data_IF_887287669151
#
_entry.id   IF_887287669151
#
_cell.length_a   1.000
_cell.length_b   1.000
_cell.length_c   1.000
_cell.angle_alpha   90.00
_cell.angle_beta   90.00
_cell.angle_gamma   90.00
#
_symmetry.space_group_name_H-M   'P 1'
#
loop_
_entity.id
_entity.type
_entity.pdbx_description
1 polymer ?
#
# COMPACT_ATOMS: atom_id res chain seq x y z
N UNK A 1 24.48 22.52 -9.17
CA UNK A 1 23.48 22.42 -10.41
C UNK A 1 22.17 23.03 -10.29
N UNK A 2 21.74 24.41 -11.20
CA UNK A 2 20.07 24.74 -10.79
C UNK A 2 19.45 23.54 -11.04
N UNK A 3 18.26 24.10 -9.95
CA UNK A 3 17.09 23.01 -10.15
C UNK A 3 15.86 23.67 -11.08
N UNK A 4 15.24 23.40 -12.00
CA UNK A 4 14.08 23.63 -12.10
C UNK A 4 13.95 24.22 -13.19
N UNK A 5 15.66 24.62 -14.03
CA UNK A 5 15.68 25.05 -15.81
C UNK A 5 16.42 23.99 -16.48
N UNK A 6 16.46 23.19 -15.82
CA UNK A 6 16.78 21.50 -17.13
C UNK A 6 15.66 21.88 -17.80
N UNK A 7 15.87 21.91 -18.99
CA UNK A 7 14.73 21.61 -20.28
C UNK A 7 15.82 20.43 -22.39
N UNK A 8 15.16 19.76 -22.63
CA UNK A 8 15.49 19.45 -23.64
C UNK A 8 15.26 20.19 -24.71
N UNK A 9 15.37 21.50 -24.70
CA UNK A 9 15.35 22.20 -26.13
C UNK A 9 16.89 22.31 -26.60
N UNK A 10 17.09 22.89 -27.87
CA UNK A 10 18.25 23.08 -28.37
C UNK A 10 19.14 23.37 -27.85
N UNK A 11 20.59 23.37 -27.97
CA UNK A 11 21.95 23.94 -27.07
C UNK A 11 21.74 25.74 -26.85
N UNK A 12 21.36 26.36 -28.06
CA UNK A 12 21.47 27.53 -28.41
C UNK A 12 19.97 28.66 -27.45
N UNK A 13 19.26 27.75 -27.44
CA UNK A 13 17.97 27.63 -26.57
C UNK A 13 18.13 27.83 -25.51
N UNK A 14 18.77 26.83 -25.22
CA UNK A 14 19.17 26.92 -23.73
C UNK A 14 20.44 27.80 -23.14
N UNK A 15 21.21 28.40 -23.82
CA UNK A 15 21.67 29.45 -23.80
C UNK A 15 21.18 30.66 -23.48
N UNK A 16 20.20 31.03 -24.58
CA UNK A 16 19.49 32.18 -24.86
C UNK A 16 18.33 32.19 -22.93
N UNK A 17 18.31 31.05 -22.59
CA UNK A 17 17.14 30.96 -21.33
C UNK A 17 17.97 31.13 -20.80
N UNK A 18 18.96 30.83 -20.44
CA UNK A 18 20.10 30.98 -19.13
C UNK A 18 20.33 32.37 -19.36
N UNK A 19 21.24 32.86 -20.21
CA UNK A 19 21.48 34.35 -20.31
C UNK A 19 20.25 35.46 -20.47
N UNK A 20 18.94 34.86 -20.57
CA UNK A 20 18.16 36.08 -20.07
C UNK A 20 17.84 36.16 -18.52
N UNK A 21 18.17 35.44 -17.76
CA UNK A 21 18.25 35.88 -16.58
C UNK A 21 18.94 36.85 -15.50
N UNK A 22 18.78 37.80 -15.22
CA UNK A 22 19.90 38.56 -14.35
C UNK A 22 20.30 38.49 -13.98
N UNK A 23 21.88 39.01 -14.11
CA UNK A 23 23.19 38.31 -13.76
C UNK A 23 23.90 37.61 -14.38
N UNK A 24 23.20 36.68 -14.62
CA UNK A 24 23.41 35.03 -15.66
C UNK A 24 23.75 35.62 -17.28
N UNK A 25 23.72 37.03 -17.88
CA UNK A 25 23.91 37.62 -19.20
C UNK A 25 25.80 36.82 -19.68
N UNK A 26 26.39 36.34 -18.95
CA UNK A 26 27.89 36.03 -19.25
C UNK A 26 28.19 34.58 -19.11
N UNK A 27 26.83 33.61 -18.87
CA UNK A 27 27.07 32.50 -18.13
C UNK A 27 27.32 31.41 -19.09
N UNK A 28 28.22 30.52 -18.66
CA UNK A 28 28.51 29.34 -19.42
C UNK A 28 27.71 28.15 -19.23
N UNK A 29 26.66 27.64 -20.09
CA UNK A 29 27.10 26.23 -20.13
C UNK A 29 27.50 25.21 -19.67
N UNK A 30 28.32 24.39 -18.99
CA UNK A 30 29.19 23.11 -19.10
C UNK A 30 28.74 22.11 -19.19
N UNK A 31 26.86 21.61 -19.21
CA UNK A 31 26.51 20.45 -19.78
C UNK A 31 25.31 20.67 -19.66
N UNK A 32 24.69 20.51 -20.40
CA UNK A 32 23.33 21.32 -21.49
C UNK A 32 22.46 20.31 -20.81
N UNK A 33 21.39 20.75 -20.44
CA UNK A 33 20.00 19.69 -20.26
C UNK A 33 19.84 18.83 -21.14
N UNK A 34 19.19 17.50 -21.30
CA UNK A 34 19.02 16.68 -22.16
C UNK A 34 17.62 15.84 -21.80
N UNK A 35 16.85 15.65 -22.61
CA UNK A 35 15.78 14.17 -22.77
C UNK A 35 16.28 12.96 -22.88
N UNK A 36 15.91 11.97 -21.90
CA UNK A 36 15.42 10.81 -22.39
C UNK A 36 14.70 10.25 -23.59
N UNK A 37 14.55 9.66 -24.26
CA UNK A 37 13.69 9.14 -24.91
C UNK A 37 13.48 7.58 -24.88
N UNK A 38 12.39 6.83 -24.61
CA UNK A 38 12.03 6.09 -24.03
C UNK A 38 11.19 5.45 -25.16
N UNK A 39 11.62 3.84 -25.64
CA UNK A 39 10.78 3.12 -26.21
C UNK A 39 9.23 3.05 -25.50
N UNK A 40 8.02 2.90 -26.06
CA UNK A 40 6.78 3.21 -25.34
C UNK A 40 5.66 1.96 -26.23
N UNK A 41 5.13 1.45 -25.52
CA UNK A 41 4.01 0.18 -26.35
C UNK A 41 2.81 0.49 -25.70
N UNK A 42 1.84 0.33 -26.12
CA UNK A 42 0.14 0.96 -26.02
C UNK A 42 -0.02 -0.70 -24.98
N UNK A 43 -0.19 0.09 -23.59
CA UNK A 43 -0.26 -1.12 -22.58
C UNK A 43 -1.78 -1.62 -22.70
N UNK A 44 -2.24 -1.42 -23.29
CA UNK A 44 -3.90 -2.13 -23.59
C UNK A 44 -3.35 -3.78 -24.33
N UNK A 45 -2.07 -3.42 -25.40
CA UNK A 45 -2.12 -4.34 -26.05
C UNK A 45 -1.26 -5.51 -24.88
N UNK A 46 -1.39 -5.69 -23.50
CA UNK A 46 -0.70 -6.67 -22.56
C UNK A 46 -2.13 -7.21 -22.13
N UNK A 47 -1.96 -8.32 -21.75
CA UNK A 47 -2.93 -9.25 -20.57
C UNK A 47 -2.43 -8.78 -19.39
N UNK A 48 -3.39 -8.66 -18.17
CA UNK A 48 -2.85 -8.20 -16.75
C UNK A 48 -1.97 -8.79 -16.44
N UNK A 49 -1.73 -10.26 -16.81
CA UNK A 49 -0.46 -10.68 -16.39
C UNK A 49 1.03 -10.25 -16.60
N UNK A 50 0.81 -8.96 -17.76
CA UNK A 50 1.88 -8.34 -18.50
C UNK A 50 2.58 -9.13 -19.45
N UNK A 51 1.52 -10.13 -19.99
CA UNK A 51 1.99 -10.70 -21.22
C UNK A 51 1.43 -10.04 -22.70
N UNK A 52 2.23 -9.63 -23.34
CA UNK A 52 1.73 -9.62 -24.84
C UNK A 52 0.83 -10.27 -25.82
N UNK A 53 -0.17 -9.48 -25.90
CA UNK A 53 -1.51 -10.23 -26.23
C UNK A 53 -0.84 -10.71 -27.92
N UNK A 54 0.07 -10.47 -28.92
CA UNK A 54 0.42 -10.76 -29.70
C UNK A 54 1.65 -11.33 -30.05
N UNK A 55 3.00 -11.52 -28.70
CA UNK A 55 3.55 -12.48 -29.17
C UNK A 55 3.83 -12.86 -27.85
N UNK A 56 3.64 -14.82 -27.73
CA UNK A 56 3.46 -15.39 -26.51
C UNK A 56 4.82 -15.76 -25.63
N UNK A 57 4.92 -15.46 -24.68
CA UNK A 57 6.03 -15.14 -23.76
C UNK A 57 6.89 -14.31 -23.75
N UNK A 58 5.85 -13.34 -24.08
CA UNK A 58 7.24 -12.00 -23.62
C UNK A 58 6.13 -10.93 -23.06
N UNK A 59 6.98 -10.61 -21.63
CA UNK A 59 6.37 -9.77 -21.23
C UNK A 59 7.15 -8.60 -21.01
N UNK A 60 6.11 -7.54 -20.76
CA UNK A 60 7.07 -5.50 -20.49
C UNK A 60 6.60 -5.37 -19.15
N UNK A 61 7.40 -4.43 -18.27
CA UNK A 61 7.32 -4.09 -17.11
C UNK A 61 8.19 -2.60 -17.47
N UNK A 62 7.47 -1.86 -16.30
CA UNK A 62 8.26 -0.39 -16.05
C UNK A 62 7.31 0.45 -17.13
N UNK A 63 8.54 1.36 -17.77
CA UNK A 63 8.36 2.44 -18.38
C UNK A 63 7.95 2.23 -19.85
N UNK A 64 8.10 1.15 -20.26
CA UNK A 64 7.79 1.07 -21.55
C UNK A 64 6.50 1.06 -21.67
N UNK A 65 5.72 0.25 -20.49
CA UNK A 65 4.26 0.35 -20.30
C UNK A 65 3.31 1.82 -20.49
N UNK A 66 4.50 3.03 -20.35
CA UNK A 66 3.74 4.29 -20.15
C UNK A 66 4.14 5.08 -18.43
N UNK A 67 5.09 4.45 -17.32
CA UNK A 67 4.87 4.30 -16.27
C UNK A 67 5.81 5.22 -16.17
N UNK A 68 6.38 6.34 -15.08
CA UNK A 68 7.16 6.72 -14.83
C UNK A 68 8.03 6.54 -13.20
N UNK A 69 7.37 6.19 -12.62
CA UNK A 69 7.75 5.76 -11.20
C UNK A 69 8.86 4.36 -11.17
N UNK A 70 9.99 4.43 -10.21
CA UNK A 70 10.50 3.46 -9.79
C UNK A 70 9.50 2.54 -9.35
N UNK A 71 8.56 2.72 -8.21
CA UNK A 71 7.95 1.74 -7.52
C UNK A 71 6.88 0.95 -8.81
N UNK A 72 6.24 2.07 -9.33
CA UNK A 72 5.85 1.15 -10.54
C UNK A 72 6.34 0.16 -11.64
N UNK A 73 7.41 0.64 -11.63
CA UNK A 73 8.52 -0.39 -12.48
C UNK A 73 8.80 -1.43 -11.75
N UNK A 74 9.22 -1.33 -10.51
CA UNK A 74 9.16 -2.21 -9.50
C UNK A 74 8.52 -3.35 -9.35
N UNK A 75 7.26 -2.98 -9.47
CA UNK A 75 5.85 -3.92 -9.32
C UNK A 75 5.38 -4.34 -10.23
N UNK A 76 5.64 -3.99 -11.49
CA UNK A 76 5.13 -4.18 -12.61
C UNK A 76 6.57 -5.33 -12.87
N UNK A 77 7.68 -5.04 -13.06
CA UNK A 77 8.86 -6.10 -12.83
C UNK A 77 8.54 -7.22 -11.98
N UNK A 78 8.34 -7.45 -10.55
CA UNK A 78 7.68 -8.43 -10.11
C UNK A 78 6.46 -9.65 -10.60
N UNK A 79 5.85 -8.92 -11.44
CA UNK A 79 4.85 -9.18 -11.27
C UNK A 79 4.61 -10.03 -12.85
N UNK A 80 5.55 -9.30 -13.58
CA UNK A 80 6.07 -9.79 -15.40
C UNK A 80 7.23 -10.59 -15.17
N UNK A 81 7.78 -10.68 -13.78
CA UNK A 81 9.37 -12.08 -13.53
C UNK A 81 8.34 -13.12 -12.91
N UNK A 82 7.35 -13.31 -12.28
CA UNK A 82 6.25 -13.80 -11.71
C UNK A 82 5.51 -14.81 -12.54
N UNK A 83 5.42 -14.14 -13.98
CA UNK A 83 4.25 -14.63 -14.78
C UNK A 83 5.25 -15.07 -16.07
N UNK A 84 6.48 -15.05 -16.06
CA UNK A 84 7.40 -15.47 -17.15
C UNK A 84 7.95 -16.15 -16.68
N UNK A 85 8.19 -16.98 -15.24
CA UNK A 85 8.10 -18.50 -14.61
C UNK A 85 7.54 -19.00 -14.64
N UNK A 86 6.31 -18.40 -14.05
CA UNK A 86 4.70 -19.58 -14.51
C UNK A 86 4.84 -20.03 -15.63
N UNK A 87 4.60 -19.28 -16.72
CA UNK A 87 4.44 -19.53 -17.88
C UNK A 87 5.80 -20.31 -18.35
N UNK A 88 7.15 -20.35 -18.06
CA UNK A 88 8.03 -21.49 -18.26
C UNK A 88 7.85 -23.04 -17.71
N UNK A 89 7.17 -22.90 -16.57
CA UNK A 89 6.65 -23.70 -15.33
C UNK A 89 5.81 -24.22 -16.35
N UNK A 90 4.79 -24.14 -16.87
CA UNK A 90 3.21 -24.67 -17.69
C UNK A 90 2.53 -24.35 -16.94
N UNK A 91 2.40 -23.31 -16.01
CA UNK A 91 1.14 -22.85 -14.97
C UNK A 91 0.74 -22.05 -15.67
N UNK A 92 -0.21 -21.43 -14.91
CA UNK A 92 -1.15 -20.63 -15.49
C UNK A 92 -1.41 -19.60 -14.86
N UNK A 93 -1.10 -17.98 -14.93
CA UNK A 93 -0.73 -16.65 -14.93
C UNK A 93 -1.59 -16.37 -14.01
N UNK A 94 -1.07 -15.17 -13.13
CA UNK A 94 -2.00 -14.66 -12.15
C UNK A 94 -1.27 -13.09 -11.63
N UNK A 95 -2.69 -12.47 -11.75
CA UNK A 95 -2.51 -10.97 -11.66
C UNK A 95 -3.45 -10.73 -10.35
N UNK A 96 -3.03 -9.75 -9.69
CA UNK A 96 -3.85 -9.30 -8.69
C UNK A 96 -5.17 -8.34 -8.98
N UNK A 97 -6.14 -8.68 -8.11
CA UNK A 97 -7.63 -8.05 -8.55
C UNK A 97 -7.34 -6.04 -7.79
N UNK A 98 -7.93 -4.78 -8.56
CA UNK A 98 -7.98 -3.86 -8.14
C UNK A 98 -8.05 -3.79 -6.27
N UNK A 99 -9.42 -4.84 -5.79
CA UNK A 99 -9.36 -4.71 -4.56
C UNK A 99 -8.21 -5.39 -3.46
N UNK A 100 -7.61 -6.09 -4.27
CA UNK A 100 -6.51 -6.69 -3.82
C UNK A 100 -5.21 -5.73 -3.13
N UNK A 101 -4.72 -5.17 -4.31
CA UNK A 101 -3.43 -4.36 -4.28
C UNK A 101 -3.67 -3.23 -5.39
N UNK A 102 -2.61 -2.15 -4.65
CA UNK A 102 -2.42 -0.91 -5.83
C UNK A 102 -1.84 -1.69 -7.12
N UNK A 103 -1.16 -2.54 -7.32
CA UNK A 103 -0.60 -2.93 -8.10
C UNK A 103 -2.02 -3.45 -9.22
N UNK A 104 -2.65 -4.73 -8.83
CA UNK A 104 -4.18 -3.78 -9.44
C UNK A 104 -4.71 -3.35 -9.96
N UNK A 105 -4.52 -2.34 -9.60
CA UNK A 105 -5.02 -0.99 -9.93
C UNK A 105 -4.34 -0.26 -11.34
N UNK A 106 -2.86 -0.63 -10.63
CA UNK A 106 -1.68 0.09 -11.82
C UNK A 106 -2.59 -0.98 -13.01
N UNK A 107 -2.26 -2.17 -12.92
CA UNK A 107 -2.15 -2.89 -14.20
C UNK A 107 -3.39 -2.95 -14.76
N UNK A 108 -4.59 -3.24 -13.96
CA UNK A 108 -5.87 -2.84 -14.78
C UNK A 108 -6.38 -1.39 -15.47
N UNK A 109 -5.69 -0.43 -14.66
CA UNK A 109 -5.63 1.36 -15.95
C UNK A 109 -4.72 0.81 -17.16
N UNK A 110 -3.79 0.39 -16.75
CA UNK A 110 -2.71 0.25 -17.81
C UNK A 110 -3.67 -0.94 -19.23
N UNK A 111 -3.33 -1.73 -18.87
CA UNK A 111 -4.27 -2.73 -19.65
C UNK A 111 -5.73 -2.30 -20.16
N UNK A 112 -6.42 -2.19 -19.54
CA UNK A 112 -7.61 -1.37 -19.70
C UNK A 112 -8.46 0.20 -20.55
N UNK A 113 -7.64 1.07 -19.82
CA UNK A 113 -7.75 2.69 -19.96
C UNK A 113 -6.54 3.25 -20.82
N UNK A 114 -5.20 2.20 -20.80
CA UNK A 114 -3.91 2.94 -21.43
C UNK A 114 -3.67 3.81 -20.75
N UNK A 115 -3.10 4.99 -21.59
CA UNK A 115 -1.94 6.09 -21.47
C UNK A 115 -1.62 6.89 -22.54
N UNK A 116 -2.46 8.30 -22.02
CA UNK A 116 -2.14 8.95 -22.94
C UNK A 116 -0.59 10.09 -22.70
N UNK A 117 -0.44 10.55 -21.50
CA UNK A 117 0.49 10.63 -20.85
C UNK A 117 1.50 9.80 -19.56
N UNK A 118 2.70 9.64 -18.92
CA UNK A 118 3.04 9.17 -17.90
C UNK A 118 2.41 8.76 -17.07
N UNK A 119 2.03 7.57 -16.76
CA UNK A 119 1.14 7.36 -15.83
C UNK A 119 1.93 7.30 -14.18
N UNK A 120 1.32 7.70 -13.28
CA UNK A 120 1.71 7.29 -12.00
C UNK A 120 1.03 6.87 -11.04
N UNK A 121 1.06 6.26 -10.02
CA UNK A 121 0.22 5.46 -9.45
C UNK A 121 0.03 6.56 -8.13
N UNK A 122 -1.32 6.87 -7.76
CA UNK A 122 -1.91 7.84 -6.43
C UNK A 122 -2.80 6.93 -5.72
N UNK A 123 -3.06 7.26 -5.10
CA UNK A 123 -4.21 6.83 -3.87
C UNK A 123 -5.72 7.69 -4.63
N UNK A 124 -5.71 8.54 -5.49
CA UNK A 124 -6.77 8.98 -5.88
C UNK A 124 -7.75 8.10 -6.91
N UNK A 125 -6.91 7.02 -7.73
CA UNK A 125 -6.94 5.72 -8.56
C UNK A 125 -7.04 4.79 -8.09
N UNK A 126 -7.41 4.58 -6.76
CA UNK A 126 -7.83 3.42 -6.00
C UNK A 126 -9.40 3.43 -5.13
N UNK A 127 -10.03 2.68 -5.67
CA UNK A 127 -11.80 2.83 -5.24
C UNK A 127 -11.38 2.48 -3.79
N UNK A 128 -10.99 1.06 -3.22
CA UNK A 128 -11.17 0.01 -1.75
C UNK A 128 -9.97 1.31 -0.87
N UNK A 129 -9.21 2.45 -0.93
CA UNK A 129 -8.28 2.62 -0.07
C UNK A 129 -8.45 2.71 1.12
N UNK A 130 -9.44 2.26 1.82
CA UNK A 130 -9.49 1.77 3.04
C UNK A 130 -9.00 0.48 3.41
N UNK A 131 -9.08 -0.63 2.58
CA UNK A 131 -8.70 -1.50 2.42
C UNK A 131 -7.52 -1.83 1.86
N UNK A 132 -6.88 -0.98 1.03
CA UNK A 132 -5.56 -0.61 0.25
C UNK A 132 -4.63 0.18 1.44
N UNK A 133 -3.97 -0.21 2.55
CA UNK A 133 -3.10 0.34 3.12
C UNK A 133 -1.26 -0.30 2.97
N UNK A 134 -0.69 0.57 3.61
CA UNK A 134 0.46 0.34 3.68
C UNK A 134 0.69 -1.09 4.45
N UNK A 135 0.56 -0.20 5.90
CA UNK A 135 0.14 -1.03 7.09
C UNK A 135 -0.05 -2.33 7.28
N UNK A 136 -1.44 -3.29 6.27
CA UNK A 136 -1.85 -4.04 6.37
C UNK A 136 -1.43 -4.98 4.88
N UNK A 137 -0.40 -4.13 3.76
CA UNK A 137 -0.36 -5.16 2.75
C UNK A 137 0.26 -6.82 2.97
N UNK A 138 0.93 -6.92 3.87
CA UNK A 138 1.22 -8.32 4.96
C UNK A 138 0.13 -9.11 4.87
N UNK A 139 -0.60 -8.67 5.90
CA UNK A 139 -2.26 -9.42 6.17
C UNK A 139 -3.07 -9.71 4.65
N UNK A 140 -2.91 -8.97 3.54
CA UNK A 140 -3.68 -9.28 2.30
C UNK A 140 -2.78 -9.88 1.63
N UNK A 141 -1.65 -10.16 1.85
CA UNK A 141 -0.59 -10.21 0.12
C UNK A 141 0.60 -11.55 0.71
N UNK A 142 0.80 -11.27 1.53
CA UNK A 142 1.58 -12.53 2.33
C UNK A 142 1.25 -14.02 2.08
N UNK A 143 0.01 -14.32 2.10
CA UNK A 143 -0.56 -15.69 2.19
C UNK A 143 -0.53 -16.21 0.36
N UNK A 144 -1.25 -15.30 -0.49
CA UNK A 144 -1.45 -15.27 -1.89
C UNK A 144 0.54 -15.29 -2.03
N UNK A 145 1.44 -15.02 -1.66
CA UNK A 145 2.68 -14.62 -2.14
C UNK A 145 3.53 -15.95 -1.93
N UNK A 146 3.00 -16.54 -0.49
CA UNK A 146 3.31 -18.01 -0.28
C UNK A 146 2.87 -18.89 -1.16
N UNK A 147 1.33 -19.48 -1.80
CA UNK A 147 1.29 -19.69 -2.25
C UNK A 147 1.91 -19.77 -4.35
N UNK A 148 2.45 -18.44 -5.15
CA UNK A 148 2.72 -18.43 -5.70
C UNK A 148 4.29 -18.60 -5.58
N UNK A 149 5.06 -19.16 -4.63
CA UNK A 149 6.31 -19.23 -4.39
C UNK A 149 7.41 -18.37 -4.13
N UNK A 150 6.76 -17.09 -3.72
CA UNK A 150 7.35 -15.52 -3.70
C UNK A 150 7.88 -15.80 -2.09
N UNK A 151 6.93 -16.12 -1.37
CA UNK A 151 7.38 -15.47 0.25
C UNK A 151 8.20 -17.25 0.86
N UNK A 152 9.28 -17.19 1.36
CA UNK A 152 10.29 -18.08 1.77
C UNK A 152 9.32 -18.03 3.61
N UNK A 153 10.10 -19.44 4.19
CA UNK A 153 10.01 -19.94 5.20
C UNK A 153 9.68 -18.84 6.82
N UNK A 154 11.15 -18.01 6.53
CA UNK A 154 11.24 -17.20 7.96
C UNK A 154 10.34 -15.83 7.50
N UNK A 155 9.67 -15.34 6.10
CA UNK A 155 8.90 -14.07 6.08
C UNK A 155 7.34 -14.80 6.42
N UNK A 156 7.25 -16.16 6.13
CA UNK A 156 5.94 -17.06 6.49
C UNK A 156 5.83 -17.68 7.81
N UNK A 157 6.76 -17.53 8.50
CA UNK A 157 6.80 -17.86 9.91
C UNK A 157 6.41 -16.90 10.67
N UNK A 158 7.22 -15.11 9.88
CA UNK A 158 6.81 -14.48 10.97
C UNK A 158 5.41 -13.74 10.90
N UNK A 159 4.78 -13.48 9.68
CA UNK A 159 3.57 -13.47 8.85
C UNK A 159 2.69 -14.14 9.94
N UNK A 160 2.28 -15.49 10.14
CA UNK A 160 1.88 -16.02 11.09
C UNK A 160 1.99 -15.87 12.61
N UNK A 161 3.37 -15.82 12.78
CA UNK A 161 3.23 -15.03 14.67
C UNK A 161 2.24 -13.65 14.86
N UNK A 162 2.60 -12.74 13.68
CA UNK A 162 1.70 -11.61 13.98
C UNK A 162 0.43 -11.71 13.66
N UNK A 163 0.13 -12.38 13.01
CA UNK A 163 -1.62 -12.79 12.54
C UNK A 163 -2.06 -13.57 13.84
N UNK A 164 -1.23 -14.85 14.65
CA UNK A 164 -1.83 -15.42 15.48
C UNK A 164 -1.65 -13.96 16.73
N UNK A 165 -1.02 -13.38 17.19
CA UNK A 165 -0.68 -12.61 18.13
C UNK A 165 -2.19 -11.44 17.97
N UNK A 166 -2.25 -10.74 16.63
CA UNK A 166 -3.53 -9.66 16.35
C UNK A 166 -4.95 -10.62 16.74
N UNK A 167 -5.17 -12.08 16.20
CA UNK A 167 -6.18 -12.86 16.75
C UNK A 167 -6.40 -13.01 18.26
N UNK A 168 -5.18 -13.40 18.56
CA UNK A 168 -5.11 -13.50 20.50
C UNK A 168 -5.56 -12.60 21.09
N UNK A 169 -4.90 -11.60 20.40
CA UNK A 169 -5.92 -9.72 21.19
C UNK A 169 -6.55 -9.04 20.96
N UNK A 170 -6.99 -9.60 19.84
CA UNK A 170 -8.44 -9.06 19.77
C UNK A 170 -9.66 -10.07 20.55
N UNK A 171 -9.31 -11.35 20.86
CA UNK A 171 -10.50 -12.39 21.39
C UNK A 171 -9.85 -12.01 22.89
N UNK A 172 -8.66 -11.20 22.94
CA UNK A 172 -8.90 -11.19 24.65
C UNK A 172 -9.12 -10.13 25.24
N UNK A 173 -9.31 -8.90 23.81
CA UNK A 173 -9.81 -7.59 24.68
C UNK A 173 -11.41 -8.23 23.97
N UNK A 174 -12.24 -8.61 23.46
CA UNK A 174 -13.46 -9.36 23.74
C UNK A 174 -14.07 -9.43 24.54
N UNK A 175 -13.47 -10.29 25.34
CA UNK A 175 -13.52 -11.38 26.46
C UNK A 175 -13.45 -11.18 28.02
N UNK A 176 -12.52 -9.30 27.80
CA UNK A 176 -12.36 -9.09 29.65
C UNK A 176 -13.01 -7.67 29.04
N UNK A 177 -13.57 -7.90 30.55
CA UNK A 177 -14.81 -6.71 30.73
C UNK A 177 -14.48 -5.37 31.96
N UNK A 178 -15.00 -4.75 31.93
CA UNK A 178 -14.96 -3.75 32.83
C UNK A 178 -16.27 -3.93 33.23
N UNK A 179 -16.67 -3.56 34.60
CA UNK A 179 -18.11 -3.40 35.02
C UNK A 179 -17.70 -1.67 35.64
N UNK A 180 -19.05 -0.90 35.60
CA UNK A 180 -19.02 0.58 36.22
C UNK A 180 -18.53 0.69 36.74
N UNK A 181 -18.85 -0.27 38.17
CA UNK A 181 -19.03 0.06 39.48
C UNK A 181 -17.65 -0.78 40.18
N UNK A 182 -16.94 -1.18 39.48
CA UNK A 182 -15.53 -1.57 40.29
C UNK A 182 -14.72 -0.79 40.07
N UNK A 183 -13.32 -0.76 40.98
CA UNK A 183 -12.50 -0.10 41.18
C UNK A 183 -11.58 0.64 39.75
N UNK A 184 -11.43 -0.40 38.96
CA UNK A 184 -10.95 -0.34 37.89
C UNK A 184 -11.65 0.81 36.87
N UNK A 185 -13.10 0.68 37.04
CA UNK A 185 -13.66 1.68 36.21
C UNK A 185 -13.41 2.96 36.23
N UNK A 186 -12.69 3.64 37.51
CA UNK A 186 -12.11 4.98 38.15
C UNK A 186 -10.83 5.42 36.86
N UNK A 187 -9.93 4.45 36.68
CA UNK A 187 -8.76 4.57 35.76
C UNK A 187 -9.72 5.04 34.03
N UNK A 188 -10.16 3.78 34.07
CA UNK A 188 -11.06 4.04 32.35
C UNK A 188 -11.96 5.08 32.08
N UNK A 189 -12.50 5.67 33.26
CA UNK A 189 -13.21 6.94 32.89
C UNK A 189 -12.41 8.16 32.86
N UNK A 190 -11.40 7.74 33.31
CA UNK A 190 -10.29 9.34 33.62
C UNK A 190 -9.78 9.35 32.09
N UNK A 191 -10.02 8.44 31.18
CA UNK A 191 -9.56 8.51 29.48
C UNK A 191 -10.65 8.64 28.79
N UNK A 192 -12.12 8.51 28.84
CA UNK A 192 -13.03 8.83 28.38
C UNK A 192 -13.78 9.96 28.57
N UNK A 193 -14.42 10.33 27.48
CA UNK A 193 -15.24 11.35 27.54
C UNK A 193 -16.49 11.61 28.57
N UNK A 194 -16.98 10.28 28.84
CA UNK A 194 -18.35 10.07 29.16
C UNK A 194 -17.95 8.95 29.88
N UNK A 195 -18.48 8.83 30.86
CA UNK A 195 -18.19 7.76 32.24
C UNK A 195 -18.99 6.57 31.70
N UNK A 196 -18.87 5.60 32.00
CA UNK A 196 -19.15 4.21 31.74
C UNK A 196 -20.45 4.02 32.37
N UNK A 197 -21.85 3.69 31.56
CA UNK A 197 -23.01 4.03 32.07
C UNK A 197 -23.41 2.28 32.34
N UNK A 198 -22.74 1.23 31.34
CA UNK A 198 -22.69 -0.31 31.27
C UNK A 198 -21.35 -1.14 31.59
N UNK A 199 -21.58 -2.51 31.52
CA UNK A 199 -19.93 -2.73 31.19
C UNK A 199 -20.27 -3.10 29.59
N UNK A 200 -18.61 -3.06 29.73
CA UNK A 200 -18.06 -2.58 28.35
C UNK A 200 -16.49 -3.62 28.44
N UNK A 201 -16.63 -4.03 26.66
CA UNK A 201 -15.08 -5.07 26.93
C UNK A 201 -14.01 -4.07 26.44
N UNK A 202 -12.77 -4.76 26.56
CA UNK A 202 -11.67 -4.00 25.78
C UNK A 202 -12.21 -3.47 24.35
N UNK A 203 -12.81 -4.08 23.58
CA UNK A 203 -12.80 -4.11 22.36
C UNK A 203 -13.91 -3.08 21.70
N UNK A 204 -15.19 -2.62 23.04
CA UNK A 204 -15.85 -1.76 23.10
C UNK A 204 -14.87 -0.20 23.12
N UNK A 205 -14.32 -0.25 24.45
CA UNK A 205 -13.50 0.57 24.55
C UNK A 205 -12.83 1.37 23.38
N UNK A 206 -11.57 0.18 23.10
CA UNK A 206 -11.25 0.38 22.02
C UNK A 206 -11.98 1.73 20.59
N UNK A 207 -13.05 0.81 20.83
CA UNK A 207 -13.91 1.20 19.23
C UNK A 207 -13.94 3.21 19.57
N UNK A 208 -13.98 3.34 21.03
CA UNK A 208 -14.04 4.98 21.01
C UNK A 208 -12.76 5.60 20.28
N UNK A 209 -13.13 6.60 19.73
CA UNK A 209 -12.04 7.61 19.57
C UNK A 209 -11.09 8.24 20.38
N UNK A 210 -11.74 8.83 21.42
CA UNK A 210 -10.47 9.00 22.38
C UNK A 210 -9.77 7.84 22.88
N UNK A 211 -9.73 6.88 22.71
CA UNK A 211 -9.14 5.40 23.51
C UNK A 211 -7.83 5.06 22.17
N UNK A 212 -7.03 4.97 22.76
CA UNK A 212 -5.92 3.89 22.17
C UNK A 212 -5.70 2.71 22.49
N UNK A 213 -5.18 2.11 21.69
CA UNK A 213 -4.31 0.68 22.52
C UNK A 213 -3.49 0.57 23.13
N UNK A 214 -2.37 1.91 22.97
CA UNK A 214 -1.36 1.96 24.02
C UNK A 214 -2.32 2.37 25.26
N UNK A 215 -3.10 3.55 25.00
CA UNK A 215 -3.54 3.67 26.52
C UNK A 215 -4.55 2.75 27.74
N UNK A 216 -5.20 1.90 26.66
CA UNK A 216 -6.27 0.43 26.97
C UNK A 216 -5.33 -0.17 27.67
N UNK A 217 -3.89 -0.40 27.07
CA UNK A 217 -3.20 -1.85 27.96
C UNK A 217 -2.41 -1.49 28.88
N UNK A 218 -2.30 -0.05 29.38
CA UNK A 218 -1.80 0.64 30.85
C UNK A 218 -3.17 0.33 31.44
N UNK A 219 -4.00 0.08 31.39
CA UNK A 219 -5.12 -0.06 32.67
C UNK A 219 -5.26 -1.25 32.89
N UNK A 220 -6.03 -1.48 33.98
CA UNK A 220 -6.78 -2.54 34.59
C UNK A 220 -7.95 -2.76 34.35
N UNK A 221 -8.18 -4.30 33.65
CA UNK A 221 -7.81 -5.47 33.76
C UNK A 221 -6.62 -5.78 31.95
N UNK A 222 -7.13 -4.94 31.51
CA UNK A 222 -6.34 -5.26 30.11
C UNK A 222 -4.63 -5.40 29.78
N UNK A 223 -3.88 -4.51 31.11
CA UNK A 223 -2.73 -4.71 31.21
C UNK A 223 -2.05 -6.87 31.43
N UNK A 224 -1.23 -6.88 30.11
CA UNK A 224 0.24 -6.38 29.38
C UNK A 224 -0.80 -6.25 28.35
N UNK A 225 -0.41 -5.73 27.65
CA UNK A 225 -0.54 -5.14 25.54
C UNK A 225 0.27 -6.35 24.79
N UNK A 226 0.34 -6.18 24.01
CA UNK A 226 1.44 -6.73 22.96
C UNK A 226 2.54 -6.05 22.70
N UNK A 227 3.62 -6.81 22.33
CA UNK A 227 4.76 -6.21 23.03
C UNK A 227 5.35 -6.54 21.10
N UNK A 228 4.81 -6.80 20.17
CA UNK A 228 5.02 -6.46 18.73
C UNK A 228 4.20 -5.06 18.54
N UNK A 229 4.69 -4.04 18.17
CA UNK A 229 3.65 -2.45 17.43
C UNK A 229 3.05 -2.38 16.46
N UNK A 230 3.55 -3.28 15.67
CA UNK A 230 2.98 -3.49 14.62
C UNK A 230 1.38 -4.60 14.48
N UNK A 231 1.56 -5.30 15.31
CA UNK A 231 0.31 -6.32 15.73
C UNK A 231 -0.31 -5.26 16.35
N UNK A 232 -0.23 -4.41 17.66
CA UNK A 232 -0.88 -3.53 18.32
C UNK A 232 -1.56 -2.81 17.08
N UNK A 233 -1.08 -1.97 16.57
CA UNK A 233 -1.41 -1.27 15.94
C UNK A 233 -2.36 -1.78 14.78
N UNK A 234 -2.23 -3.01 14.16
CA UNK A 234 -3.35 -3.51 13.79
C UNK A 234 -4.50 -4.28 14.58
N UNK A 235 -4.31 -4.70 15.96
CA UNK A 235 -5.73 -4.46 16.47
C UNK A 235 -6.85 -3.34 16.68
N UNK A 236 -5.80 -1.95 16.87
CA UNK A 236 -6.22 -0.62 16.99
C UNK A 236 -7.05 -0.35 15.72
N UNK A 237 -6.35 -0.63 14.67
CA UNK A 237 -7.09 -0.09 13.33
C UNK A 237 -8.29 -1.15 13.06
N UNK A 238 -7.65 -2.27 13.20
CA UNK A 238 -8.99 -3.27 12.32
C UNK A 238 -10.71 -3.23 13.79
N UNK A 239 -10.09 -2.91 14.94
CA UNK A 239 -11.62 -2.65 15.84
C UNK A 239 -11.79 -1.27 15.25
N UNK A 240 -11.47 -0.03 15.34
CA UNK A 240 -11.96 1.10 15.13
C UNK A 240 -12.61 1.26 13.59
N UNK A 241 -12.08 0.56 12.45
CA UNK A 241 -12.27 0.83 11.16
C UNK A 241 -13.17 -0.30 11.22
N UNK A 242 -13.66 -1.53 11.46
CA UNK A 242 -14.51 -3.03 11.29
C UNK A 242 -16.06 -2.45 10.43
N UNK A 243 -16.54 -1.63 10.96
CA UNK A 243 -17.83 -1.21 10.47
C UNK A 243 -17.17 -0.50 8.96
N UNK A 244 -16.39 0.29 8.75
CA UNK A 244 -16.10 0.64 7.47
C UNK A 244 -15.72 -0.33 6.24
N UNK A 245 -14.73 -1.20 7.03
CA UNK A 245 -14.35 -2.28 6.08
C UNK A 245 -15.35 -3.34 5.54
N UNK A 246 -16.05 -4.06 6.78
CA UNK A 246 -16.90 -4.47 6.21
C UNK A 246 -18.23 -3.85 5.22
N UNK A 247 -18.37 -3.01 5.29
CA UNK A 247 -19.41 -2.30 4.23
C UNK A 247 -18.51 -2.38 2.51
N UNK A 248 -17.30 -1.72 2.67
CA UNK A 248 -16.26 -1.88 1.76
C UNK A 248 -16.33 -2.98 0.92
N UNK A 249 -16.48 -4.39 1.99
CA UNK A 249 -16.30 -5.52 1.60
C UNK A 249 -17.86 -6.09 0.61
N UNK A 250 -18.85 -5.74 0.94
CA UNK A 250 -20.22 -5.78 1.01
C UNK A 250 -20.30 -5.21 -0.75
N UNK A 251 -19.70 -4.27 -1.13
CA UNK A 251 -19.66 -3.39 -2.04
C UNK A 251 -18.72 -4.29 -3.28
N UNK A 252 -17.81 -4.90 -2.76
CA UNK A 252 -16.85 -5.76 -3.46
C UNK A 252 -17.73 -6.94 -4.30
N UNK A 253 -18.60 -7.52 -3.57
CA UNK A 253 -19.45 -8.41 -3.47
C UNK A 253 -20.35 -8.66 -4.53
#
# INVERSE_FOLDING_TARGET
YPNGISTSLPFDVQMQIVRSMQGMENARIVRPGYAIEYDFFDPRDLKPTLESKFIQGLFFAGQINGTTGYEEAAAQGLLAGLNAARFSAEKEGWAPRRDQAYLGVLVDDLCTLGTKEPYRMFTSRAEYRLMLREDNADLRLTEQGRELGLVDDERWARYNEKLESIERERQRLKSTWVNPQAESANEVNAHLTAPLSREASGEDLLRRPEMTYEQLVQLSPFTPGLEDRQAAEQVEIQVKYEGYIARQQDEIE
#
